data_IF_644415522090
#
_entry.id   IF_644415522090
#
_cell.length_a   1.000
_cell.length_b   1.000
_cell.length_c   1.000
_cell.angle_alpha   90.00
_cell.angle_beta   90.00
_cell.angle_gamma   90.00
#
_symmetry.space_group_name_H-M   'P 1'
#
loop_
_entity.id
_entity.type
_entity.pdbx_description
1 polymer ?
#
# COMPACT_ATOMS: atom_id res chain seq x y z
N UNK A 1 41.03 30.43 6.35
CA UNK A 1 39.89 29.61 6.38
C UNK A 1 38.90 29.19 5.30
N UNK A 2 38.53 29.82 4.37
CA UNK A 2 38.03 29.76 3.17
C UNK A 2 38.83 28.76 2.33
N UNK A 3 39.70 29.03 2.31
CA UNK A 3 41.03 28.12 1.60
C UNK A 3 40.96 26.38 2.07
N UNK A 4 41.13 26.40 3.15
CA UNK A 4 41.14 25.42 4.01
C UNK A 4 39.64 24.42 3.63
N UNK A 5 38.33 25.00 3.86
CA UNK A 5 37.48 24.37 3.37
C UNK A 5 37.03 24.18 2.04
N UNK A 6 37.73 24.61 1.00
CA UNK A 6 37.88 24.38 -0.40
C UNK A 6 38.53 23.78 -0.21
N UNK A 7 40.09 23.14 0.04
CA UNK A 7 40.55 22.35 -0.12
C UNK A 7 39.92 20.67 0.51
N UNK A 8 39.38 21.14 1.13
CA UNK A 8 38.49 19.52 1.91
C UNK A 8 37.66 19.16 1.01
N UNK A 9 36.74 20.24 0.34
CA UNK A 9 35.43 19.86 -0.43
C UNK A 9 35.80 19.27 -2.01
N UNK A 10 37.60 19.80 -2.67
CA UNK A 10 37.96 19.06 -3.49
C UNK A 10 38.82 17.68 -3.02
N UNK A 11 39.50 17.81 -2.06
CA UNK A 11 39.93 16.14 -1.78
C UNK A 11 38.80 15.22 -1.72
N UNK A 12 37.81 15.72 -1.57
CA UNK A 12 36.38 14.94 -1.18
C UNK A 12 36.07 14.15 -3.27
N UNK A 13 35.88 15.23 -3.53
CA UNK A 13 36.02 15.32 -5.62
C UNK A 13 36.67 14.42 -5.85
N UNK A 14 38.25 14.22 -5.38
CA UNK A 14 38.74 13.85 -6.17
C UNK A 14 39.82 14.10 -7.45
N UNK A 15 39.67 15.52 -7.43
CA UNK A 15 40.56 16.36 -8.17
C UNK A 15 41.99 16.90 -7.44
N UNK A 16 43.08 16.91 -7.94
CA UNK A 16 44.39 17.37 -7.79
C UNK A 16 44.36 19.18 -7.51
N UNK A 17 45.18 19.29 -6.45
CA UNK A 17 45.32 21.21 -6.09
C UNK A 17 45.59 21.62 -7.13
N UNK A 18 46.19 21.26 -8.49
CA UNK A 18 46.58 21.88 -9.39
C UNK A 18 45.90 22.28 -10.25
N UNK A 19 44.53 21.25 -10.03
CA UNK A 19 44.01 21.44 -11.41
C UNK A 19 43.02 22.37 -11.06
N UNK A 20 42.40 23.09 -9.79
CA UNK A 20 41.82 24.23 -9.30
C UNK A 20 42.44 25.48 -10.04
N UNK A 21 43.66 25.58 -10.22
CA UNK A 21 44.20 27.12 -11.14
C UNK A 21 43.58 27.07 -12.39
N UNK A 22 43.09 26.33 -12.80
CA UNK A 22 42.69 26.21 -14.24
C UNK A 22 41.36 26.48 -14.70
N UNK A 23 40.83 26.14 -13.30
CA UNK A 23 38.88 26.47 -13.29
C UNK A 23 38.17 28.05 -13.59
N UNK A 24 37.15 28.08 -14.41
CA UNK A 24 36.97 29.40 -14.28
C UNK A 24 35.75 29.83 -13.05
N UNK A 25 35.54 31.09 -13.16
CA UNK A 25 34.61 31.54 -11.81
C UNK A 25 33.43 31.13 -11.84
N UNK A 26 32.77 30.59 -13.10
CA UNK A 26 31.61 29.73 -13.33
C UNK A 26 31.48 28.53 -12.73
N UNK A 27 33.04 27.79 -13.11
CA UNK A 27 32.58 26.01 -12.81
C UNK A 27 33.07 26.37 -11.28
N UNK A 28 34.20 27.21 -10.90
CA UNK A 28 33.74 26.98 -9.23
C UNK A 28 32.67 27.28 -8.29
N UNK A 29 31.54 28.43 -9.05
CA UNK A 29 30.00 28.53 -8.60
C UNK A 29 29.88 27.60 -9.06
N UNK A 30 29.61 26.47 -9.71
CA UNK A 30 28.86 25.12 -9.65
C UNK A 30 29.23 24.51 -9.05
N UNK A 31 30.44 23.88 -8.81
CA UNK A 31 31.19 23.26 -7.68
C UNK A 31 30.66 23.50 -5.99
N UNK A 32 30.14 25.07 -6.29
CA UNK A 32 29.81 25.40 -4.92
C UNK A 32 28.41 25.20 -4.77
N UNK A 33 27.96 25.54 -5.76
CA UNK A 33 26.10 25.21 -5.62
C UNK A 33 25.67 23.53 -5.31
N UNK A 34 26.39 22.94 -5.86
CA UNK A 34 26.40 21.16 -5.91
C UNK A 34 25.39 20.80 -6.67
N UNK A 35 25.13 21.93 -7.87
CA UNK A 35 24.09 21.17 -9.10
C UNK A 35 25.17 20.01 -9.50
N UNK A 36 24.15 19.09 -9.51
CA UNK A 36 24.07 17.57 -9.97
C UNK A 36 23.91 17.49 -11.33
N UNK A 37 25.49 17.93 -12.51
CA UNK A 37 25.34 17.71 -13.70
C UNK A 37 24.83 16.34 -14.24
N UNK A 38 24.02 16.34 -15.08
CA UNK A 38 23.16 15.51 -15.65
C UNK A 38 24.14 14.97 -16.73
N UNK A 39 24.74 13.61 -16.56
CA UNK A 39 26.10 12.77 -17.09
C UNK A 39 25.34 12.24 -18.43
N UNK A 40 23.90 12.79 -18.96
CA UNK A 40 23.27 11.99 -19.94
C UNK A 40 22.78 10.59 -19.98
N UNK A 41 23.24 9.62 -18.55
CA UNK A 41 22.85 8.55 -18.05
C UNK A 41 21.64 8.71 -17.04
N UNK A 42 20.90 8.08 -17.44
CA UNK A 42 19.89 7.85 -16.55
C UNK A 42 20.89 7.47 -14.80
N UNK A 43 20.17 8.14 -13.57
CA UNK A 43 20.35 7.82 -12.17
C UNK A 43 19.48 6.45 -11.99
N UNK A 44 18.81 5.83 -12.63
CA UNK A 44 17.85 5.10 -12.78
C UNK A 44 17.94 3.94 -13.30
N UNK A 45 18.63 2.86 -13.06
CA UNK A 45 18.58 1.36 -13.88
C UNK A 45 17.60 1.04 -13.79
N UNK A 46 16.93 0.41 -12.81
CA UNK A 46 15.60 -0.32 -13.25
C UNK A 46 14.48 0.62 -13.81
N UNK A 47 13.64 1.80 -13.24
CA UNK A 47 13.08 2.58 -13.84
C UNK A 47 13.33 2.80 -15.40
N UNK A 48 14.30 2.94 -16.15
CA UNK A 48 14.37 3.07 -17.21
C UNK A 48 14.38 1.84 -17.58
N UNK A 49 15.16 0.53 -17.40
CA UNK A 49 14.54 -0.54 -18.58
C UNK A 49 12.92 -0.86 -18.30
N UNK A 50 12.04 -0.63 -17.12
CA UNK A 50 10.68 -0.41 -17.63
C UNK A 50 9.90 0.40 -18.42
N UNK A 51 10.62 1.43 -18.64
CA UNK A 51 10.30 2.54 -19.65
C UNK A 51 10.54 1.82 -21.03
N UNK A 52 11.78 0.99 -21.83
CA UNK A 52 11.97 0.45 -22.58
C UNK A 52 11.14 -0.72 -22.55
N UNK A 53 10.85 -1.55 -21.42
CA UNK A 53 9.78 -2.74 -21.54
C UNK A 53 8.08 -2.23 -22.07
N UNK A 54 7.87 -1.16 -21.57
CA UNK A 54 6.28 -0.95 -21.89
C UNK A 54 6.54 0.03 -23.16
N UNK A 55 7.26 0.75 -23.80
CA UNK A 55 7.28 1.65 -24.75
C UNK A 55 6.31 0.49 -25.82
N UNK A 56 6.29 -0.44 -25.78
CA UNK A 56 5.02 -1.29 -27.19
C UNK A 56 4.26 -2.01 -26.52
N UNK A 57 3.91 -1.79 -25.25
CA UNK A 57 2.53 -2.28 -24.31
C UNK A 57 1.28 -2.13 -25.17
N UNK A 58 0.78 -3.09 -25.31
CA UNK A 58 -0.53 -3.19 -25.42
C UNK A 58 -1.33 -4.18 -24.76
N UNK A 59 -2.39 -3.42 -24.11
CA UNK A 59 -3.32 -3.90 -23.42
C UNK A 59 -4.04 -5.14 -23.71
N UNK A 60 -3.75 -6.09 -22.24
CA UNK A 60 -4.74 -7.33 -22.34
C UNK A 60 -5.99 -6.85 -22.74
N UNK A 61 -6.83 -8.27 -23.21
CA UNK A 61 -8.34 -8.15 -22.79
C UNK A 61 -8.63 -8.50 -21.43
N UNK A 62 -9.07 -7.72 -21.26
CA UNK A 62 -9.37 -7.82 -19.57
C UNK A 62 -10.93 -8.07 -19.29
N UNK A 63 -11.45 -9.52 -18.22
CA UNK A 63 -12.64 -9.83 -18.20
C UNK A 63 -13.55 -9.01 -17.34
N UNK A 64 -14.22 -8.24 -18.00
CA UNK A 64 -15.02 -7.06 -17.58
C UNK A 64 -16.09 -7.38 -17.01
N UNK A 65 -16.33 -8.68 -17.38
CA UNK A 65 -18.30 -8.91 -17.47
C UNK A 65 -18.54 -9.44 -15.50
N UNK A 66 -17.19 -9.89 -14.99
CA UNK A 66 -17.34 -10.89 -13.85
C UNK A 66 -18.29 -10.05 -12.71
N UNK A 67 -18.98 -10.59 -11.90
CA UNK A 67 -19.57 -9.64 -10.78
C UNK A 67 -18.81 -9.92 -9.29
N UNK A 68 -19.35 -9.19 -8.40
CA UNK A 68 -18.61 -8.87 -7.11
C UNK A 68 -19.17 -10.27 -6.11
N UNK A 69 -19.84 -10.68 -6.16
CA UNK A 69 -20.43 -12.26 -5.65
C UNK A 69 -19.58 -13.16 -6.46
N UNK A 70 -19.50 -13.56 -7.61
CA UNK A 70 -18.46 -14.30 -8.28
C UNK A 70 -17.24 -14.03 -8.36
N UNK A 71 -16.70 -13.00 -8.22
CA UNK A 71 -15.51 -12.82 -7.96
C UNK A 71 -14.79 -13.34 -6.41
N UNK A 72 -15.88 -13.29 -5.80
CA UNK A 72 -15.32 -13.52 -4.24
C UNK A 72 -15.30 -15.40 -4.40
N UNK A 73 -16.26 -16.02 -5.38
CA UNK A 73 -16.60 -17.56 -5.01
C UNK A 73 -15.42 -17.71 -6.24
N UNK A 74 -14.99 -17.45 -7.23
CA UNK A 74 -13.86 -17.83 -7.87
C UNK A 74 -12.73 -17.83 -7.14
N UNK A 75 -12.33 -16.88 -6.72
CA UNK A 75 -11.50 -16.32 -5.52
C UNK A 75 -10.83 -17.71 -4.62
N UNK A 76 -11.79 -18.14 -3.87
CA UNK A 76 -12.10 -18.88 -3.23
C UNK A 76 -11.87 -20.20 -3.91
N UNK A 77 -12.28 -20.76 -4.98
CA UNK A 77 -12.23 -21.98 -5.76
C UNK A 77 -11.30 -22.01 -6.33
N UNK A 78 -10.22 -21.23 -6.80
CA UNK A 78 -8.93 -20.76 -7.54
C UNK A 78 -7.88 -21.04 -6.09
N UNK A 79 -7.79 -20.47 -5.01
CA UNK A 79 -7.44 -21.02 -3.74
C UNK A 79 -7.13 -21.83 -3.22
N UNK A 80 -8.28 -22.78 -3.60
CA UNK A 80 -8.33 -24.22 -2.98
C UNK A 80 -7.81 -25.11 -4.07
N UNK A 81 -8.24 -24.90 -5.14
CA UNK A 81 -8.10 -25.84 -6.52
C UNK A 81 -6.44 -25.90 -7.58
N UNK A 82 -5.79 -24.61 -7.08
CA UNK A 82 -4.67 -24.45 -7.81
C UNK A 82 -3.55 -24.20 -6.78
N UNK A 83 -3.82 -23.71 -5.71
CA UNK A 83 -2.97 -23.60 -4.59
C UNK A 83 -2.78 -24.09 -3.40
N UNK A 84 -3.82 -25.17 -2.99
CA UNK A 84 -4.18 -25.88 -1.40
C UNK A 84 -4.95 -24.99 -0.41
N UNK A 85 -5.20 -24.11 -0.71
CA UNK A 85 -5.28 -23.08 0.18
C UNK A 85 -6.69 -22.85 0.54
N UNK A 86 -7.24 -23.46 1.75
CA UNK A 86 -8.67 -23.23 2.03
C UNK A 86 -8.82 -21.78 2.83
N UNK A 87 -9.91 -21.16 2.09
CA UNK A 87 -10.32 -20.08 3.14
C UNK A 87 -11.87 -20.50 3.17
N UNK A 88 -12.32 -19.89 4.36
CA UNK A 88 -14.16 -19.69 4.74
C UNK A 88 -14.48 -18.45 3.67
N UNK A 89 -15.74 -18.75 2.78
CA UNK A 89 -16.44 -17.59 2.32
C UNK A 89 -16.31 -16.05 2.85
N UNK A 90 -16.76 -16.09 3.91
CA UNK A 90 -16.70 -15.07 4.81
C UNK A 90 -15.38 -14.26 5.24
N UNK A 91 -14.64 -15.05 4.82
CA UNK A 91 -13.52 -14.50 5.14
C UNK A 91 -13.17 -13.90 3.88
N UNK A 92 -13.51 -14.44 2.82
CA UNK A 92 -12.89 -14.18 1.64
C UNK A 92 -13.85 -12.69 0.90
N UNK A 93 -15.10 -12.32 1.67
CA UNK A 93 -16.24 -11.99 1.17
C UNK A 93 -15.40 -10.60 1.97
N UNK A 94 -14.99 -10.68 3.41
CA UNK A 94 -14.24 -9.57 4.11
C UNK A 94 -13.04 -9.05 3.28
N UNK A 95 -12.44 -9.88 3.17
CA UNK A 95 -11.22 -9.54 2.65
C UNK A 95 -11.08 -8.57 0.95
N UNK A 96 -11.96 -9.08 0.90
CA UNK A 96 -12.53 -8.65 -0.76
C UNK A 96 -13.37 -7.04 -0.79
N UNK A 97 -14.10 -6.71 0.11
CA UNK A 97 -14.59 -5.70 0.89
C UNK A 97 -14.07 -4.76 1.29
N UNK A 98 -12.73 -5.07 1.86
CA UNK A 98 -11.69 -4.18 2.77
C UNK A 98 -11.12 -3.14 1.66
N UNK A 99 -11.12 -3.72 0.11
CA UNK A 99 -10.90 -2.92 -1.02
C UNK A 99 -11.33 -1.58 -1.38
N UNK A 100 -12.81 -2.10 -0.78
CA UNK A 100 -13.59 -0.65 -1.10
C UNK A 100 -13.65 0.51 0.07
N UNK A 101 -12.89 0.20 0.51
CA UNK A 101 -12.88 1.03 2.09
C UNK A 101 -11.54 1.64 2.21
N UNK A 102 -10.44 1.40 2.04
CA UNK A 102 -8.76 1.76 2.43
C UNK A 102 -7.80 0.98 1.24
N UNK A 103 -6.80 1.69 1.15
CA UNK A 103 -5.94 1.16 -0.08
C UNK A 103 -4.73 0.32 1.07
N UNK A 104 -4.94 0.25 2.34
CA UNK A 104 -4.11 -0.65 3.52
C UNK A 104 -5.04 -1.49 4.27
N UNK A 105 -4.40 -2.60 4.02
CA UNK A 105 -5.32 -3.66 4.62
C UNK A 105 -4.63 -4.62 5.54
N UNK A 106 -4.63 -4.72 7.14
CA UNK A 106 -3.62 -5.99 7.46
C UNK A 106 -4.87 -6.89 7.83
N UNK A 107 -4.00 -7.86 7.35
CA UNK A 107 -4.25 -9.36 7.77
C UNK A 107 -3.77 -9.58 8.91
N UNK A 108 -4.22 -9.93 10.43
CA UNK A 108 -3.85 -9.90 12.07
C UNK A 108 -4.09 -11.19 12.31
N UNK A 109 -3.61 -11.96 12.88
CA UNK A 109 -3.99 -12.80 13.54
C UNK A 109 -2.93 -14.22 14.27
N UNK A 110 -3.45 -15.20 15.01
CA UNK A 110 -2.33 -15.98 15.36
C UNK A 110 -1.40 -16.32 13.72
N UNK A 111 -0.09 -16.69 14.50
CA UNK A 111 1.10 -17.00 13.28
C UNK A 111 0.37 -18.81 12.35
N UNK A 112 0.80 -18.78 11.18
CA UNK A 112 0.35 -19.81 10.71
C UNK A 112 -0.98 -20.09 10.29
N UNK A 113 -1.77 -19.02 10.18
CA UNK A 113 -3.51 -19.36 9.75
C UNK A 113 -3.32 -18.52 8.57
N UNK A 114 -2.43 -19.09 7.73
CA UNK A 114 -2.56 -18.15 6.01
C UNK A 114 -2.68 -17.20 5.46
N UNK A 115 -1.82 -15.61 6.55
CA UNK A 115 -2.24 -14.23 6.32
C UNK A 115 -1.40 -14.19 4.59
N UNK A 116 -0.04 -14.30 5.06
CA UNK A 116 0.73 -13.78 3.88
C UNK A 116 0.45 -14.60 2.26
N UNK A 117 -0.11 -15.99 2.55
CA UNK A 117 -0.67 -17.02 1.91
C UNK A 117 -2.13 -16.32 0.81
N UNK A 118 -3.13 -15.58 1.93
CA UNK A 118 -4.44 -14.81 1.45
C UNK A 118 -4.02 -13.64 0.07
N UNK A 119 -2.80 -13.02 0.75
CA UNK A 119 -2.26 -12.12 -0.19
C UNK A 119 -1.62 -12.58 -1.34
N UNK A 120 -1.24 -13.61 -1.00
CA UNK A 120 -0.71 -13.92 -2.11
C UNK A 120 -1.28 -14.58 -3.43
N UNK A 121 -2.24 -15.41 -2.82
CA UNK A 121 -3.35 -16.13 -3.55
C UNK A 121 -3.54 -15.14 -4.49
N UNK A 122 -4.33 -13.76 -3.59
CA UNK A 122 -4.86 -12.83 -4.48
C UNK A 122 -4.03 -12.41 -5.70
N UNK A 123 -2.83 -11.88 -6.04
CA UNK A 123 -1.88 -11.34 -6.15
C UNK A 123 -1.86 -12.20 -7.88
N UNK A 124 -1.80 -13.69 -7.41
CA UNK A 124 -2.13 -15.00 -8.33
C UNK A 124 -3.15 -15.15 -9.11
N UNK A 125 -4.60 -14.93 -8.15
CA UNK A 125 -5.51 -15.17 -9.19
C UNK A 125 -6.47 -13.65 -10.12
N UNK A 126 -5.64 -12.85 -9.35
CA UNK A 126 -6.07 -11.83 -10.72
C UNK A 126 -4.77 -11.34 -11.48
N UNK A 127 -4.01 -12.33 -11.90
CA UNK A 127 -3.33 -12.99 -13.07
C UNK A 127 -2.06 -11.51 -12.86
N UNK A 128 -1.78 -11.34 -11.25
CA UNK A 128 -0.59 -9.99 -11.45
C UNK A 128 0.03 -10.25 -10.23
N UNK A 129 1.28 -10.72 -10.08
CA UNK A 129 1.79 -11.76 -8.51
C UNK A 129 1.95 -10.57 -8.34
N UNK A 130 1.74 -10.52 -6.52
CA UNK A 130 1.82 -10.10 -5.14
C UNK A 130 3.46 -9.58 -5.26
N UNK A 131 3.68 -8.16 -4.84
CA UNK A 131 5.20 -7.80 -4.52
C UNK A 131 5.24 -8.29 -3.15
N UNK A 132 6.23 -8.86 -2.75
CA UNK A 132 6.51 -9.13 -1.33
C UNK A 132 7.72 -8.22 -1.15
N UNK A 133 7.18 -7.33 -0.05
CA UNK A 133 8.41 -6.51 0.72
C UNK A 133 8.59 -6.69 2.03
N UNK A 134 9.20 -7.77 2.58
CA UNK A 134 9.76 -8.56 3.88
C UNK A 134 10.45 -7.36 4.85
N UNK A 135 9.31 -7.09 6.04
CA UNK A 135 9.94 -5.78 6.37
C UNK A 135 10.61 -6.63 7.42
N UNK A 136 11.59 -5.65 8.21
CA UNK A 136 13.00 -5.76 8.78
C UNK A 136 12.83 -4.81 9.93
N UNK A 137 13.72 -5.64 10.69
CA UNK A 137 13.47 -4.69 12.12
C UNK A 137 14.61 -3.58 12.18
N UNK A 138 15.29 -3.45 11.26
CA UNK A 138 16.25 -2.45 11.10
C UNK A 138 15.50 -0.86 10.00
N UNK A 139 14.29 -1.46 9.45
CA UNK A 139 12.84 -0.53 8.97
C UNK A 139 12.95 0.91 9.80
N UNK A 140 13.46 1.96 9.59
CA UNK A 140 12.69 3.22 10.14
C UNK A 140 12.07 4.34 9.19
N UNK A 141 12.73 4.16 8.09
CA UNK A 141 11.99 5.59 6.92
C UNK A 141 11.68 5.04 5.98
N UNK A 142 11.30 6.09 4.87
CA UNK A 142 10.60 5.99 3.84
C UNK A 142 11.71 5.16 2.73
N UNK A 143 12.93 5.12 2.95
CA UNK A 143 13.91 4.86 1.84
C UNK A 143 14.16 3.11 1.94
N UNK A 144 13.30 2.84 3.11
CA UNK A 144 13.08 1.07 2.79
C UNK A 144 12.12 0.95 1.89
N UNK A 145 11.40 1.91 1.98
CA UNK A 145 9.81 1.37 0.35
C UNK A 145 10.69 2.04 -0.76
N UNK A 146 11.31 3.51 -1.41
CA UNK A 146 11.23 3.71 -2.33
C UNK A 146 12.46 3.91 -2.54
N UNK A 147 14.09 3.29 -1.86
CA UNK A 147 15.04 3.72 -2.24
C UNK A 147 16.04 4.74 -1.58
N UNK A 148 16.68 5.26 -2.24
CA UNK A 148 17.73 6.77 -1.83
C UNK A 148 18.57 6.73 -2.80
N UNK A 149 19.37 7.89 -3.01
CA UNK A 149 20.06 8.20 -4.11
C UNK A 149 21.30 7.97 -3.24
N UNK A 150 22.19 8.03 -3.79
CA UNK A 150 23.95 7.10 -3.51
C UNK A 150 25.16 8.29 -3.94
N UNK A 151 25.18 8.99 -3.28
CA UNK A 151 26.05 10.43 -3.88
C UNK A 151 27.54 9.86 -4.40
N UNK A 152 27.31 9.11 -4.06
CA UNK A 152 29.09 8.83 -4.57
C UNK A 152 29.06 7.68 -6.05
N UNK A 153 28.04 6.70 -5.99
CA UNK A 153 28.09 6.35 -7.06
C UNK A 153 27.08 7.13 -8.32
N UNK A 154 26.43 8.15 -7.48
CA UNK A 154 25.61 8.96 -8.42
C UNK A 154 24.33 7.98 -8.90
N UNK A 155 24.04 6.88 -8.78
CA UNK A 155 23.14 6.16 -8.99
C UNK A 155 21.87 6.34 -7.75
N UNK A 156 20.77 6.17 -8.08
CA UNK A 156 19.51 5.99 -6.92
C UNK A 156 19.81 3.89 -6.76
N UNK A 157 18.94 3.90 -5.78
CA UNK A 157 19.04 2.48 -5.28
C UNK A 157 17.93 2.25 -5.12
N UNK A 158 16.88 2.00 -5.91
CA UNK A 158 15.93 1.63 -6.41
C UNK A 158 15.41 -0.02 -5.68
N UNK A 159 14.40 0.35 -5.13
CA UNK A 159 13.78 -0.80 -4.12
C UNK A 159 12.78 -1.96 -5.22
N UNK A 160 11.98 -2.55 -4.61
CA UNK A 160 11.42 -3.41 -5.40
C UNK A 160 9.65 -2.88 -5.78
N UNK A 161 9.30 -2.27 -4.74
CA UNK A 161 8.21 -1.42 -4.27
C UNK A 161 8.36 0.08 -4.99
N UNK A 162 9.33 0.69 -5.59
CA UNK A 162 9.43 1.62 -6.11
C UNK A 162 9.15 1.52 -7.92
N UNK A 163 10.04 0.12 -8.00
CA UNK A 163 9.91 -0.68 -9.25
C UNK A 163 8.67 -0.86 -9.43
N UNK A 164 7.61 -1.41 -8.70
CA UNK A 164 6.90 -2.04 -8.99
C UNK A 164 5.77 -0.73 -9.07
N UNK A 165 5.76 0.16 -8.35
CA UNK A 165 4.66 1.62 -8.50
C UNK A 165 4.90 1.98 -9.55
N UNK A 166 6.47 2.16 -9.75
CA UNK A 166 6.80 2.80 -11.54
C UNK A 166 6.11 2.05 -12.49
N UNK A 167 5.81 0.54 -12.68
CA UNK A 167 5.72 -0.55 -13.85
C UNK A 167 4.55 -0.12 -13.71
N UNK A 168 3.44 -0.18 -12.69
CA UNK A 168 1.83 -0.03 -12.31
C UNK A 168 1.58 0.99 -13.29
N UNK A 169 2.29 1.88 -13.27
CA UNK A 169 1.68 3.29 -13.94
C UNK A 169 1.39 3.16 -15.38
N UNK A 170 2.08 2.05 -16.41
CA UNK A 170 1.96 1.82 -17.38
C UNK A 170 0.91 1.22 -17.70
N UNK A 171 -0.07 0.29 -16.84
CA UNK A 171 -0.67 -0.54 -16.93
C UNK A 171 -2.28 -0.61 -16.40
N UNK A 172 -3.17 -1.65 -16.41
CA UNK A 172 -4.65 -1.52 -15.42
C UNK A 172 -5.03 -2.91 -14.98
N UNK A 173 -3.45 -3.32 -14.55
CA UNK A 173 -3.61 -4.40 -13.80
C UNK A 173 -3.38 -4.11 -11.92
N UNK A 174 -4.38 -4.98 -11.35
CA UNK A 174 -4.24 -4.26 -9.63
C UNK A 174 -2.96 -4.56 -9.23
N UNK A 175 -2.77 -4.31 -8.74
CA UNK A 175 -1.31 -4.27 -7.76
C UNK A 175 -1.53 -4.54 -6.76
N UNK A 176 -1.07 -6.23 -5.83
CA UNK A 176 -1.32 -5.95 -3.95
C UNK A 176 0.42 -5.93 -3.77
N UNK A 177 0.61 -5.21 -2.88
CA UNK A 177 1.84 -4.92 -2.36
C UNK A 177 1.58 -5.31 -0.66
N UNK A 178 2.28 -6.61 -0.15
CA UNK A 178 2.39 -7.50 0.70
C UNK A 178 3.64 -6.59 1.72
N UNK A 179 3.31 -6.36 2.87
CA UNK A 179 3.90 -6.02 3.63
C UNK A 179 4.24 -7.12 4.89
N UNK A 180 4.90 -8.01 4.56
CA UNK A 180 5.14 -9.42 5.06
C UNK A 180 5.35 -9.04 6.65
N UNK A 181 5.23 -9.49 8.02
CA UNK A 181 5.13 -9.20 9.29
C UNK A 181 5.41 -7.53 9.33
N UNK A 182 4.45 -6.78 8.80
CA UNK A 182 4.41 -5.18 8.88
C UNK A 182 5.15 -4.47 10.42
N UNK A 183 4.51 -4.95 11.14
CA UNK A 183 4.36 -4.52 12.92
C UNK A 183 6.10 -5.45 13.62
N UNK A 184 7.14 -6.23 12.44
CA UNK A 184 8.53 -6.17 12.86
C UNK A 184 9.37 -4.82 13.33
N UNK A 185 8.73 -3.69 12.93
CA UNK A 185 9.57 -2.67 12.55
C UNK A 185 8.09 -1.53 12.89
N UNK A 186 8.35 -0.41 13.58
CA UNK A 186 6.98 0.72 13.72
C UNK A 186 6.67 1.03 11.85
N UNK A 187 5.81 0.71 12.03
CA UNK A 187 4.60 0.75 11.01
C UNK A 187 4.54 2.45 10.68
N UNK A 188 4.15 2.98 11.78
CA UNK A 188 4.35 4.80 11.72
C UNK A 188 5.44 5.75 11.28
N UNK A 189 6.57 4.75 10.99
CA UNK A 189 7.64 5.72 10.84
C UNK A 189 8.06 5.52 9.62
N UNK A 190 8.20 3.88 9.21
CA UNK A 190 8.62 3.39 7.60
C UNK A 190 7.51 3.68 6.54
N UNK A 191 5.96 3.74 7.06
CA UNK A 191 5.00 4.19 6.10
C UNK A 191 4.38 5.02 6.51
N UNK A 192 5.15 6.23 6.86
CA UNK A 192 4.16 7.25 8.00
C UNK A 192 3.69 8.38 6.48
N UNK A 193 4.66 8.26 5.40
CA UNK A 193 4.10 9.33 4.11
C UNK A 193 3.24 8.83 3.51
N UNK A 194 3.20 7.34 3.17
CA UNK A 194 2.03 6.32 2.36
C UNK A 194 0.76 6.54 3.09
N UNK A 195 1.04 6.46 4.36
CA UNK A 195 -0.47 6.77 5.40
C UNK A 195 -1.20 8.00 5.22
N UNK A 196 -0.20 8.80 4.84
CA UNK A 196 -0.62 10.17 4.67
C UNK A 196 -1.07 10.87 3.60
N UNK A 197 -0.72 10.30 2.10
CA UNK A 197 -0.81 9.96 1.05
C UNK A 197 -1.61 9.70 0.61
N UNK A 198 -2.17 8.34 1.21
CA UNK A 198 -3.37 7.35 0.55
C UNK A 198 -4.57 8.02 0.90
N UNK A 199 -4.69 8.79 2.16
CA UNK A 199 -5.80 9.46 2.26
C UNK A 199 -6.75 11.20 1.74
N UNK A 200 -5.83 11.47 0.79
CA UNK A 200 -5.88 12.60 0.66
C UNK A 200 -6.61 12.34 -0.59
N UNK A 201 -7.57 13.89 -0.23
CA UNK A 201 -9.16 13.36 -1.40
C UNK A 201 -9.29 12.99 -2.71
N UNK A 202 -8.27 13.78 -3.36
CA UNK A 202 -8.04 14.21 -4.63
C UNK A 202 -6.68 12.75 -5.13
N UNK A 203 -6.92 12.22 -6.02
CA UNK A 203 -5.75 10.93 -6.36
C UNK A 203 -4.61 11.87 -7.38
N UNK A 204 -5.04 13.05 -7.96
CA UNK A 204 -3.82 14.37 -8.35
C UNK A 204 -3.45 14.32 -7.15
N UNK A 205 -3.30 14.71 -6.05
CA UNK A 205 -2.41 14.78 -4.46
C UNK A 205 -1.64 13.39 -3.83
N UNK A 206 -1.86 12.28 -5.31
CA UNK A 206 -1.25 11.15 -4.47
C UNK A 206 0.45 11.12 -4.97
N UNK A 207 1.17 11.33 -4.40
CA UNK A 207 2.75 11.87 -5.26
C UNK A 207 3.83 11.18 -4.04
N UNK A 208 4.76 11.17 -4.69
CA UNK A 208 5.54 11.01 -3.42
C UNK A 208 6.61 11.47 -4.36
N UNK A 209 7.74 12.43 -3.09
CA UNK A 209 8.64 13.03 -3.55
C UNK A 209 10.06 12.02 -4.08
N UNK A 210 10.78 11.49 -4.61
CA UNK A 210 11.84 10.53 -5.39
C UNK A 210 13.05 11.10 -4.75
N UNK A 211 13.30 12.32 -5.43
CA UNK A 211 14.74 13.00 -5.72
C UNK A 211 14.38 14.35 -6.02
N UNK A 212 15.50 15.43 -4.65
CA UNK A 212 15.01 16.73 -4.95
C UNK A 212 14.80 17.63 -6.61
N UNK A 213 16.03 17.06 -7.83
CA UNK A 213 16.33 17.72 -8.87
C UNK A 213 15.91 16.34 -10.08
N UNK A 214 15.66 17.29 -10.95
CA UNK A 214 14.78 15.91 -12.11
C UNK A 214 16.54 16.43 -12.82
N UNK A 215 16.63 15.18 -13.93
CA UNK A 215 17.43 15.52 -15.23
C UNK A 215 16.60 15.16 -16.10
N UNK A 216 17.14 15.82 -17.28
CA UNK A 216 16.37 15.35 -18.78
C UNK A 216 16.54 13.69 -18.59
N UNK A 217 17.80 13.32 -18.28
CA UNK A 217 17.70 11.27 -18.43
C UNK A 217 17.22 10.04 -17.83
N UNK A 218 16.30 11.55 -16.51
CA UNK A 218 15.80 10.81 -15.66
C UNK A 218 14.37 9.51 -15.98
N UNK A 219 13.44 8.85 -15.66
CA UNK A 219 12.57 7.95 -16.51
C UNK A 219 11.18 9.09 -16.77
N UNK A 220 10.63 8.63 -17.63
CA UNK A 220 9.40 9.32 -17.97
C UNK A 220 8.50 9.80 -16.97
N UNK A 221 8.36 8.67 -16.09
CA UNK A 221 7.21 8.90 -14.86
C UNK A 221 7.80 9.49 -13.64
N UNK A 222 8.80 9.78 -13.16
CA UNK A 222 9.73 10.76 -12.81
C UNK A 222 9.61 11.94 -13.05
N UNK A 223 8.53 12.97 -12.72
CA UNK A 223 7.97 14.26 -13.19
C UNK A 223 8.52 15.22 -12.38
N UNK A 224 9.39 16.38 -12.78
CA UNK A 224 9.53 17.13 -11.33
C UNK A 224 10.09 16.33 -10.13
N UNK A 225 11.60 15.60 -9.98
CA UNK A 225 11.79 14.48 -8.86
C UNK A 225 10.54 13.75 -8.20
N UNK A 226 9.26 13.72 -8.91
CA UNK A 226 8.20 13.13 -8.08
C UNK A 226 7.29 12.28 -8.90
N UNK A 227 7.07 10.76 -8.33
CA UNK A 227 6.16 9.61 -8.89
C UNK A 227 4.87 9.94 -8.58
N UNK A 228 3.57 10.27 -9.19
CA UNK A 228 2.13 9.76 -9.13
C UNK A 228 1.97 8.03 -8.70
N UNK A 229 1.90 8.11 -7.38
CA UNK A 229 0.80 6.92 -6.76
C UNK A 229 0.07 6.30 -7.97
N UNK A 230 0.32 5.04 -8.13
CA UNK A 230 -0.72 4.66 -9.24
C UNK A 230 -2.35 3.92 -8.68
N UNK A 231 -3.13 4.40 -9.27
CA UNK A 231 -4.46 3.99 -8.26
C UNK A 231 -4.70 2.59 -8.53
N UNK A 232 -4.08 1.72 -9.33
CA UNK A 232 -4.26 0.34 -9.12
C UNK A 232 -3.41 -0.51 -8.35
N UNK A 233 -2.83 -0.02 -7.37
CA UNK A 233 -1.88 -0.69 -6.08
C UNK A 233 -3.28 -0.61 -4.21
N UNK A 234 -2.85 -1.65 -3.90
CA UNK A 234 -3.31 -1.69 -2.80
C UNK A 234 -1.92 -2.45 -1.65
N UNK A 235 -1.90 -1.73 -0.84
CA UNK A 235 -0.96 -2.76 0.20
C UNK A 235 -1.48 -3.69 1.63
N UNK A 236 -0.88 -4.53 1.74
CA UNK A 236 -2.24 -5.73 2.37
C UNK A 236 -0.62 -5.63 3.65
N UNK A 237 -0.69 -5.22 4.79
CA UNK A 237 0.32 -5.78 5.97
C UNK A 237 -0.27 -7.12 6.72
N UNK A 238 0.87 -7.97 6.92
CA UNK A 238 0.51 -9.27 7.76
C UNK A 238 1.08 -8.87 8.74
N UNK A 239 0.55 -9.56 10.09
CA UNK A 239 1.12 -8.43 11.53
C UNK A 239 0.59 -10.00 12.22
N UNK A 240 1.53 -10.26 12.88
CA UNK A 240 1.67 -11.24 14.38
C UNK A 240 1.00 -10.19 15.73
N UNK A 241 0.36 -11.11 16.03
CA UNK A 241 0.02 -10.43 17.68
C UNK A 241 0.98 -11.60 18.90
N UNK A 242 2.11 -11.36 18.77
CA UNK A 242 3.02 -11.68 19.30
C UNK A 242 3.46 -10.89 20.16
N UNK A 243 4.48 -11.55 21.57
CA UNK A 243 5.73 -10.35 22.45
C UNK A 243 6.69 -10.10 21.19
N UNK A 244 7.29 -10.17 20.23
CA UNK A 244 8.23 -10.01 19.70
C UNK A 244 7.95 -9.22 19.07
N UNK A 245 6.94 -8.41 18.35
CA UNK A 245 6.66 -7.53 17.03
C UNK A 245 5.62 -6.50 18.23
N UNK A 246 6.23 -5.28 17.40
CA UNK A 246 5.50 -3.66 18.32
C UNK A 246 3.56 -3.76 17.76
N UNK A 247 3.24 -3.27 18.51
CA UNK A 247 1.89 -2.46 18.85
C UNK A 247 1.73 -1.69 17.59
N UNK A 248 0.58 -1.97 16.90
CA UNK A 248 0.32 -1.19 15.83
C UNK A 248 -0.35 0.06 16.38
N UNK A 249 -0.56 1.14 16.44
CA UNK A 249 -0.61 1.96 16.51
C UNK A 249 -2.29 2.27 15.89
N UNK A 250 -3.00 3.28 16.77
CA UNK A 250 -4.52 3.85 16.53
C UNK A 250 -4.50 4.72 14.79
N UNK A 251 -2.82 5.04 15.00
CA UNK A 251 -2.56 5.98 13.71
C UNK A 251 -2.61 5.09 12.62
N UNK A 252 -1.96 3.94 12.48
CA UNK A 252 -2.06 3.69 11.16
C UNK A 252 -3.65 2.15 11.17
N UNK A 253 -4.08 2.05 12.36
CA UNK A 253 -5.38 1.21 12.22
C UNK A 253 -6.75 1.88 11.61
N UNK A 254 -6.84 3.42 12.06
CA UNK A 254 -7.96 4.16 11.47
C UNK A 254 -7.49 4.50 10.36
N UNK A 255 -6.31 4.07 9.56
CA UNK A 255 -6.09 4.18 8.14
C UNK A 255 -6.23 2.79 7.16
N UNK A 256 -6.38 1.89 7.73
CA UNK A 256 -6.28 0.42 7.67
C UNK A 256 -7.74 -0.29 7.66
N UNK A 257 -8.01 -0.99 7.21
CA UNK A 257 -9.01 -2.12 7.50
C UNK A 257 -8.73 -3.48 8.12
N UNK A 258 -8.61 -3.73 9.04
CA UNK A 258 -8.10 -4.78 9.52
C UNK A 258 -9.10 -6.29 9.31
N UNK A 259 -8.15 -7.29 8.97
CA UNK A 259 -8.89 -8.47 8.85
C UNK A 259 -8.16 -9.43 9.69
N UNK A 260 -8.96 -10.20 10.53
CA UNK A 260 -8.98 -11.26 11.23
C UNK A 260 -8.70 -12.78 10.89
N UNK A 261 -7.20 -13.48 11.08
CA UNK A 261 -7.25 -14.96 10.49
C UNK A 261 -6.82 -15.88 11.88
N UNK A 262 -8.07 -16.24 12.37
CA UNK A 262 -7.78 -16.50 13.76
C UNK A 262 -7.80 -17.96 14.06
N UNK A 263 -8.29 -18.60 12.53
CA UNK A 263 -8.72 -19.87 12.48
C UNK A 263 -7.95 -20.52 11.03
N UNK A 264 -7.33 -21.45 11.06
CA UNK A 264 -6.79 -22.53 9.65
C UNK A 264 -8.00 -22.68 9.11
N UNK A 265 -8.17 -22.43 7.66
CA UNK A 265 -9.15 -23.05 6.78
C UNK A 265 -9.49 -24.47 6.53
N UNK A 266 -10.84 -25.11 6.43
CA UNK A 266 -11.48 -26.55 6.66
C UNK A 266 -11.13 -26.67 4.82
N UNK A 267 -10.38 -27.94 4.79
CA UNK A 267 -10.14 -28.44 3.33
C UNK A 267 -11.10 -28.93 3.24
N UNK A 268 -11.73 -28.43 1.79
CA UNK A 268 -12.74 -28.78 1.04
C UNK A 268 -12.52 -28.89 -0.28
N UNK A 269 -13.49 -29.96 -1.26
CA UNK A 269 -13.12 -30.07 -2.79
C UNK A 269 -13.83 -28.85 -3.63
N UNK A 270 -12.48 -28.51 -4.57
CA UNK A 270 -12.96 -27.69 -5.55
C UNK A 270 -12.60 -27.79 -6.74
N UNK A 271 -13.88 -27.61 -7.79
CA UNK A 271 -13.36 -27.23 -9.30
C UNK A 271 -12.33 -26.71 -9.71
N UNK A 272 -11.57 -27.65 -10.65
CA UNK A 272 -10.28 -26.54 -11.42
C UNK A 272 -11.12 -25.12 -11.63
N UNK A 273 -9.71 -24.23 -10.97
CA UNK A 273 -10.99 -23.04 -11.46
C UNK A 273 -9.38 -21.85 -11.60
N UNK A 274 -9.19 -20.69 -13.26
CA UNK A 274 -8.81 -20.45 -13.16
C UNK A 274 -8.50 -19.31 -13.12
N UNK A 275 -7.23 -18.50 -13.13
CA UNK A 275 -7.36 -17.15 -12.47
C UNK A 275 -8.01 -16.16 -13.48
N UNK A 276 -8.41 -14.64 -12.38
CA UNK A 276 -9.28 -13.75 -13.41
C UNK A 276 -8.01 -12.88 -14.04
N UNK A 277 -8.52 -12.36 -15.23
CA UNK A 277 -8.15 -10.54 -15.77
C UNK A 277 -8.83 -9.96 -15.59
N UNK A 278 -8.71 -9.25 -14.70
CA UNK A 278 -9.44 -8.24 -14.48
C UNK A 278 -8.94 -6.86 -14.40
N UNK A 279 -9.04 -5.61 -14.73
CA UNK A 279 -8.52 -4.31 -14.65
C UNK A 279 -8.87 -3.74 -13.54
N UNK A 280 -8.22 -2.88 -12.84
CA UNK A 280 -8.65 -2.10 -11.42
C UNK A 280 -9.74 -1.12 -11.61
N UNK A 281 -9.40 -0.35 -13.08
CA UNK A 281 -10.93 0.20 -13.19
C UNK A 281 -12.15 -0.64 -12.81
N UNK A 282 -12.29 -2.33 -13.38
CA UNK A 282 -13.97 -2.39 -13.61
C UNK A 282 -13.57 -3.45 -11.93
N UNK A 283 -12.73 -3.59 -11.47
CA UNK A 283 -12.59 -4.26 -9.70
C UNK A 283 -13.21 -2.77 -8.93
N UNK A 284 -12.48 -1.99 -8.82
CA UNK A 284 -13.55 -0.29 -8.42
C UNK A 284 -14.33 -0.14 -9.03
N UNK A 285 -15.26 -0.39 -10.28
CA UNK A 285 -16.49 -0.17 -10.51
C UNK A 285 -17.11 -1.26 -9.70
N UNK A 286 -17.29 -2.54 -9.62
CA UNK A 286 -18.24 -3.74 -9.19
C UNK A 286 -18.00 -3.09 -7.85
N UNK A 287 -17.01 -2.58 -6.93
CA UNK A 287 -17.04 -2.18 -5.61
C UNK A 287 -17.91 -0.79 -5.15
N UNK A 288 -17.69 -0.09 -6.35
CA UNK A 288 -18.46 1.41 -6.18
C UNK A 288 -19.95 0.66 -6.51
N UNK A 289 -20.03 0.12 -7.69
CA UNK A 289 -21.92 -0.34 -8.15
C UNK A 289 -22.04 -0.48 -6.58
N UNK A 290 -21.87 -1.67 -5.49
CA UNK A 290 -22.29 -2.21 -4.63
C UNK A 290 -21.91 -0.86 -3.59
N UNK A 291 -21.57 -0.31 -3.17
CA UNK A 291 -21.91 0.95 -2.65
C UNK A 291 -22.95 1.94 -2.81
N UNK A 292 -23.40 1.73 -4.16
CA UNK A 292 -24.63 2.73 -4.39
C UNK A 292 -25.65 1.95 -4.62
N UNK A 293 -25.92 0.63 -4.50
CA UNK A 293 -26.45 -0.19 -4.34
C UNK A 293 -27.06 -0.84 -3.05
N UNK A 294 -26.50 -0.85 -2.03
CA UNK A 294 -26.58 -1.61 -0.84
C UNK A 294 -25.76 -0.63 0.01
N UNK A 295 -26.60 0.74 0.14
CA UNK A 295 -26.42 1.73 1.15
C UNK A 295 -26.95 1.34 2.71
N UNK A 296 -25.86 1.85 3.46
CA UNK A 296 -26.05 1.49 4.90
C UNK A 296 -27.41 2.15 5.42
N UNK A 297 -28.62 1.45 5.76
CA UNK A 297 -29.44 1.12 5.84
C UNK A 297 -29.74 2.96 7.12
N UNK A 298 -30.61 3.92 6.83
CA UNK A 298 -30.80 4.84 8.29
C UNK A 298 -30.82 4.72 8.94
N UNK A 299 -32.02 3.45 9.51
CA UNK A 299 -31.99 3.27 11.06
C UNK A 299 -30.61 2.58 11.94
N UNK A 300 -29.72 1.98 11.06
CA UNK A 300 -28.68 1.51 11.48
C UNK A 300 -27.49 2.52 11.48
N UNK A 301 -27.62 3.56 10.83
CA UNK A 301 -26.98 5.00 10.78
C UNK A 301 -27.09 5.85 11.96
N UNK A 302 -28.60 5.70 12.42
CA UNK A 302 -28.83 6.46 13.65
C UNK A 302 -28.61 5.53 15.04
N UNK A 303 -28.53 4.51 14.82
CA UNK A 303 -27.84 3.04 15.93
C UNK A 303 -26.67 3.58 15.72
N UNK A 304 -25.47 3.44 14.99
CA UNK A 304 -24.44 3.98 15.60
C UNK A 304 -23.99 5.72 15.44
N UNK A 305 -24.95 6.45 15.49
CA UNK A 305 -24.92 7.67 15.90
C UNK A 305 -25.37 7.61 17.85
N UNK A 306 -25.98 7.26 18.15
CA UNK A 306 -26.41 6.72 19.23
C UNK A 306 -25.82 6.25 20.03
N UNK A 307 -24.63 5.22 19.58
CA UNK A 307 -23.35 4.59 20.20
C UNK A 307 -22.14 5.46 20.14
N UNK A 308 -22.09 6.43 19.20
CA UNK A 308 -21.06 7.20 19.56
C UNK A 308 -21.60 8.23 20.16
N UNK A 309 -22.15 8.72 20.78
CA UNK A 309 -22.10 9.79 21.08
C UNK A 309 -22.38 9.12 22.95
N UNK A 310 -23.07 7.52 22.90
CA UNK A 310 -22.88 6.89 24.37
C UNK A 310 -21.37 7.14 24.88
N UNK A 311 -20.54 6.26 23.87
CA UNK A 311 -18.86 6.11 23.67
C UNK A 311 -18.56 7.27 24.02
N UNK A 312 -18.86 8.41 23.43
CA UNK A 312 -17.94 9.66 23.78
C UNK A 312 -18.19 9.64 24.96
N UNK A 313 -19.59 10.00 25.50
CA UNK A 313 -19.81 10.47 26.95
C UNK A 313 -19.05 9.79 27.99
N UNK A 314 -18.95 8.52 28.26
CA UNK A 314 -18.80 7.60 29.06
C UNK A 314 -17.44 7.11 28.98
N UNK A 315 -16.45 7.21 28.08
CA UNK A 315 -15.52 6.40 27.78
C UNK A 315 -14.22 7.26 27.00
N UNK A 316 -15.02 8.77 26.41
CA UNK A 316 -13.95 9.33 25.61
C UNK A 316 -13.58 8.81 24.43
N UNK A 317 -13.84 8.17 23.80
CA UNK A 317 -13.74 7.69 22.14
C UNK A 317 -13.97 8.20 21.20
N UNK A 318 -14.17 8.67 20.49
CA UNK A 318 -14.79 8.83 19.04
C UNK A 318 -14.80 7.75 17.97
N UNK A 319 -15.83 7.63 17.36
CA UNK A 319 -15.85 6.99 15.84
C UNK A 319 -15.02 7.62 15.07
N UNK A 320 -15.50 9.07 14.85
CA UNK A 320 -14.72 9.38 14.24
C UNK A 320 -14.94 9.58 12.71
N UNK A 321 -15.14 10.63 11.73
CA UNK A 321 -15.15 10.92 10.33
C UNK A 321 -14.61 9.85 9.69
N UNK A 322 -13.77 9.23 10.07
CA UNK A 322 -12.91 8.51 8.95
C UNK A 322 -13.61 6.61 9.00
N UNK A 323 -13.59 6.59 10.54
CA UNK A 323 -14.63 4.98 10.60
C UNK A 323 -15.70 5.51 10.20
N UNK A 324 -16.36 6.17 10.06
CA UNK A 324 -17.58 6.08 9.36
C UNK A 324 -17.71 6.27 8.06
N UNK A 325 -16.82 7.00 7.51
CA UNK A 325 -16.72 6.95 5.87
C UNK A 325 -16.26 5.46 5.73
N UNK A 326 -15.19 4.79 5.84
CA UNK A 326 -14.75 3.21 5.65
C UNK A 326 -16.29 2.75 6.48
N UNK A 327 -17.00 2.49 7.42
CA UNK A 327 -18.19 1.40 7.41
C UNK A 327 -19.02 2.11 6.63
N UNK A 328 -19.63 2.97 5.95
CA UNK A 328 -20.48 3.54 4.73
C UNK A 328 -19.68 2.75 2.98
N UNK A 329 -18.07 2.60 2.94
CA UNK A 329 -17.84 1.91 1.98
C UNK A 329 -17.81 0.66 2.08
N UNK A 330 -17.02 0.08 3.40
CA UNK A 330 -16.89 -1.32 3.65
C UNK A 330 -18.46 -2.22 3.48
N UNK A 331 -19.06 -1.69 4.35
CA UNK A 331 -20.41 -2.44 4.69
C UNK A 331 -21.14 -2.75 3.23
N UNK A 332 -21.73 -1.91 2.15
CA UNK A 332 -22.35 -2.23 1.30
C UNK A 332 -21.50 -2.71 0.31
N UNK A 333 -19.71 -3.00 0.02
CA UNK A 333 -19.28 -3.70 -0.22
C UNK A 333 -19.64 -5.61 -0.02
N UNK A 334 -19.76 -5.68 1.16
CA UNK A 334 -19.49 -6.74 1.59
C UNK A 334 -20.75 -7.43 1.93
N UNK A 335 -22.04 -6.68 1.97
CA UNK A 335 -23.38 -6.88 1.16
C UNK A 335 -23.09 -7.38 -0.08
N UNK A 336 -22.86 -6.52 -1.29
CA UNK A 336 -22.63 -6.69 -2.75
C UNK A 336 -21.57 -8.14 -2.79
N UNK A 337 -20.31 -8.26 -2.23
CA UNK A 337 -20.18 -9.42 -2.15
C UNK A 337 -20.87 -10.83 -1.23
N UNK A 338 -22.34 -10.16 -0.77
CA UNK A 338 -23.37 -11.32 -0.73
C UNK A 338 -23.15 -11.46 0.64
N UNK A 339 -22.54 -11.02 1.40
CA UNK A 339 -22.36 -10.84 2.70
C UNK A 339 -24.06 -9.95 3.57
N UNK A 340 -24.31 -9.94 4.51
CA UNK A 340 -25.31 -9.00 5.38
C UNK A 340 -24.97 -7.92 5.65
N UNK A 341 -25.59 -6.72 5.97
CA UNK A 341 -25.81 -5.72 6.36
C UNK A 341 -25.38 -5.78 8.57
N UNK A 342 -26.09 -6.72 8.56
CA UNK A 342 -25.53 -6.77 10.46
C UNK A 342 -24.45 -7.37 10.49
N UNK A 343 -23.80 -8.16 9.48
CA UNK A 343 -22.40 -8.89 9.87
C UNK A 343 -21.34 -7.76 9.55
N UNK A 344 -21.67 -6.81 8.34
CA UNK A 344 -20.87 -6.21 7.97
C UNK A 344 -20.33 -4.92 8.96
N UNK A 345 -21.91 -4.52 9.84
CA UNK A 345 -21.42 -3.47 10.71
C UNK A 345 -20.97 -4.17 11.88
N UNK A 346 -20.86 -5.03 12.64
CA UNK A 346 -21.05 -6.19 13.25
C UNK A 346 -19.23 -6.04 13.15
N UNK A 347 -18.65 -6.48 12.60
CA UNK A 347 -16.98 -6.67 11.98
C UNK A 347 -16.55 -5.36 12.19
N UNK A 348 -17.11 -3.79 11.35
CA UNK A 348 -16.23 -2.33 11.63
C UNK A 348 -16.57 -2.36 12.94
N UNK A 349 -17.90 -2.45 13.88
CA UNK A 349 -17.29 -1.95 14.79
C UNK A 349 -16.88 -2.32 15.98
N UNK A 350 -16.53 -4.11 15.90
CA UNK A 350 -15.66 -4.80 16.47
C UNK A 350 -14.30 -4.80 16.12
N UNK A 351 -13.96 -4.57 15.33
CA UNK A 351 -12.57 -4.27 14.70
C UNK A 351 -11.75 -2.82 14.79
N UNK A 352 -12.94 -1.77 14.61
CA UNK A 352 -12.67 -0.23 14.81
C UNK A 352 -12.77 0.43 15.74
N UNK A 353 -14.03 0.17 16.72
CA UNK A 353 -14.18 0.63 17.48
C UNK A 353 -13.86 -0.30 19.13
N UNK A 354 -14.09 -0.90 19.16
CA UNK A 354 -14.36 -1.96 20.29
C UNK A 354 -12.88 -2.17 20.56
N UNK A 355 -12.11 -2.24 19.23
CA UNK A 355 -10.62 -2.56 19.97
C UNK A 355 -10.23 -1.71 20.14
N UNK A 356 -10.01 -0.08 20.09
CA UNK A 356 -9.92 0.90 21.07
C UNK A 356 -10.07 0.64 22.92
N UNK A 357 -11.11 -0.12 23.09
CA UNK A 357 -11.18 -0.03 24.14
C UNK A 357 -10.35 -1.24 25.46
N UNK A 358 -9.41 -2.11 24.23
CA UNK A 358 -8.50 -2.75 24.52
C UNK A 358 -7.51 -2.19 25.42
N UNK A 359 -7.27 -1.02 24.59
CA UNK A 359 -6.06 -0.10 25.57
C UNK A 359 -6.72 0.71 26.68
N UNK A 360 -8.05 0.72 26.96
CA UNK A 360 -8.39 1.58 28.87
C UNK A 360 -8.10 0.66 29.42
N UNK A 361 -7.66 1.31 30.19
CA UNK A 361 -7.30 0.60 31.99
C UNK A 361 -8.80 1.01 32.75
N UNK A 362 -10.39 -0.33 32.31
CA UNK A 362 -10.89 -0.15 33.07
C UNK A 362 -10.76 -0.68 34.65
N UNK A 363 -10.54 0.34 35.60
CA UNK A 363 -10.65 0.23 36.83
C UNK A 363 -11.83 -0.26 37.07
N UNK A 364 -12.01 -1.63 37.38
CA UNK A 364 -13.16 -2.02 38.09
C UNK A 364 -13.62 -1.07 39.41
#
# INVERSE_FOLDING_TARGET
EKDKILSMKVSQIGLNPNEISELTGEEIESLNNGEEQDTGESRFYKLTEIDHLWADYVPPVYDNDITLPEFCERFRLFACSQLGLYYDIKLIRLFVAAFASTRLIILQGISGTGKTSLAYAFGKFVNNPSIVASVQPSWRDRTELFGYFNEFTKKFNETELLRAMYEASYNENIYAVILDEMNIARVEYYFAEMLSILEMPSRDEWVVDIIPNSWPSDPKHIVNGQLKIPPNMWYIGTANNDDSTFAITDKVYDRAMPINIDTKGVPFDAPLTDSVYISYKHFEYILNAAKVQFVVSEENLKKIALLDDYVIEHFRIAFGNRIVKQLRDFVPAYVGTGGTELDGLDYVLARKVFRKFESLNLSY
#
